data_IF_614568504193
#
_entry.id   IF_614568504193
#
_cell.length_a   1.000
_cell.length_b   1.000
_cell.length_c   1.000
_cell.angle_alpha   90.00
_cell.angle_beta   90.00
_cell.angle_gamma   90.00
#
_symmetry.space_group_name_H-M   'P 1'
#
loop_
_entity.id
_entity.type
_entity.pdbx_description
1 polymer ?
#
# COMPACT_ATOMS: atom_id res chain seq x y z
N UNK A 1 0.62 22.64 -11.12
CA UNK A 1 -0.05 21.37 -11.16
C UNK A 1 -1.92 21.69 -11.27
N UNK A 2 -2.21 21.54 -12.30
CA UNK A 2 -3.54 21.64 -12.34
C UNK A 2 -4.26 21.68 -11.44
N UNK A 3 -4.25 20.25 -10.87
CA UNK A 3 -5.10 19.27 -9.87
C UNK A 3 -4.90 19.63 -8.69
N UNK A 4 -5.70 20.12 -7.52
CA UNK A 4 -5.37 20.24 -6.29
C UNK A 4 -5.73 18.71 -5.48
N UNK A 5 -6.31 18.20 -5.95
CA UNK A 5 -6.19 16.47 -5.24
C UNK A 5 -6.31 15.79 -6.25
N UNK A 6 -5.54 14.82 -6.27
CA UNK A 6 -5.21 13.68 -7.20
C UNK A 6 -5.57 12.19 -6.44
N UNK A 7 -6.20 11.02 -6.82
CA UNK A 7 -6.04 9.91 -5.88
C UNK A 7 -5.34 8.80 -7.25
N UNK A 8 -4.58 8.32 -5.86
CA UNK A 8 -3.31 7.63 -7.03
C UNK A 8 -3.55 6.10 -6.87
N UNK A 9 -3.29 5.16 -7.32
CA UNK A 9 -3.51 4.01 -7.26
C UNK A 9 -2.22 3.10 -7.37
N UNK A 10 -2.18 2.05 -6.69
CA UNK A 10 -0.39 1.38 -6.51
C UNK A 10 -0.93 -0.06 -5.96
N UNK A 11 -0.37 -0.86 -7.20
CA UNK A 11 -0.61 -2.19 -6.52
C UNK A 11 0.56 -2.72 -6.13
N UNK A 12 0.22 -3.79 -5.13
CA UNK A 12 0.53 -4.10 -3.92
C UNK A 12 2.11 -4.84 -4.58
N UNK A 13 2.17 -5.14 -6.24
CA UNK A 13 3.68 -5.89 -6.40
C UNK A 13 4.74 -4.82 -6.47
N UNK A 14 4.07 -3.47 -6.37
CA UNK A 14 5.51 -2.64 -6.44
C UNK A 14 6.13 -2.47 -4.99
N UNK A 15 5.28 -3.30 -3.63
CA UNK A 15 6.32 -3.33 -3.09
C UNK A 15 6.78 -4.45 -2.53
N UNK A 16 6.89 -5.69 -3.51
CA UNK A 16 7.23 -6.83 -3.27
C UNK A 16 9.07 -6.64 -3.82
N UNK A 17 9.39 -8.22 -4.26
CA UNK A 17 10.68 -8.03 -4.71
C UNK A 17 10.56 -8.39 -5.96
N UNK A 18 11.50 -8.63 -6.67
CA UNK A 18 12.01 -8.69 -8.30
C UNK A 18 10.95 -9.27 -8.91
N UNK A 19 10.37 -10.22 -8.31
CA UNK A 19 9.31 -11.13 -8.85
C UNK A 19 7.29 -10.30 -8.20
N UNK A 20 7.55 -9.11 -7.78
CA UNK A 20 6.17 -8.69 -7.50
C UNK A 20 5.90 -9.67 -6.04
N UNK A 21 6.29 -9.99 -5.36
CA UNK A 21 6.17 -10.92 -3.73
C UNK A 21 6.66 -10.63 -2.95
N UNK A 22 6.31 -10.60 -1.47
CA UNK A 22 6.82 -10.51 -0.64
C UNK A 22 7.13 -9.17 -0.62
N UNK A 23 7.98 -8.98 0.97
CA UNK A 23 7.89 -7.62 1.44
C UNK A 23 9.45 -7.19 0.67
N UNK A 24 9.68 -5.65 0.16
CA UNK A 24 10.74 -5.10 0.19
C UNK A 24 10.74 -3.97 0.93
N UNK A 25 11.65 -3.38 1.72
CA UNK A 25 11.77 -2.61 3.05
C UNK A 25 12.21 -1.44 1.81
N UNK A 26 13.44 -1.84 1.01
CA UNK A 26 13.63 -0.62 -0.22
C UNK A 26 12.82 0.28 -0.82
N UNK A 27 11.73 -0.92 -1.35
CA UNK A 27 10.59 -0.38 -2.58
C UNK A 27 9.99 0.59 -1.64
N UNK A 28 8.92 -0.15 -0.36
CA UNK A 28 8.27 1.30 0.60
C UNK A 28 9.21 2.58 0.75
N UNK A 29 10.87 2.45 0.76
CA UNK A 29 10.91 3.92 1.06
C UNK A 29 11.22 4.42 -0.75
N UNK A 30 11.28 3.83 -1.38
CA UNK A 30 11.73 4.23 -2.54
C UNK A 30 10.43 4.98 -2.93
N UNK A 31 9.20 4.47 -3.00
CA UNK A 31 7.96 4.29 -3.45
C UNK A 31 7.31 5.70 -2.52
N UNK A 32 7.54 5.57 -1.27
CA UNK A 32 7.68 6.75 -0.37
C UNK A 32 8.62 8.20 -0.66
N UNK A 33 9.73 7.71 -1.45
CA UNK A 33 11.03 9.25 -1.60
C UNK A 33 10.37 10.19 -3.14
N UNK A 34 9.28 9.10 -3.85
CA UNK A 34 9.08 9.57 -4.78
C UNK A 34 7.51 10.29 -4.56
N UNK A 35 6.77 9.93 -3.49
CA UNK A 35 5.38 10.74 -3.06
C UNK A 35 5.94 12.29 -2.37
N UNK A 36 6.75 11.56 -1.65
CA UNK A 36 7.82 12.92 -1.01
C UNK A 36 7.64 14.11 -2.16
N UNK A 37 8.60 13.55 -3.16
CA UNK A 37 9.15 14.56 -4.00
C UNK A 37 7.64 15.29 -4.61
N UNK A 38 6.76 14.87 -5.06
CA UNK A 38 5.92 15.12 -5.59
C UNK A 38 4.77 15.96 -4.74
N UNK A 39 4.97 15.88 -3.43
CA UNK A 39 4.15 16.15 -2.83
C UNK A 39 4.85 18.09 -2.22
N UNK A 40 6.28 17.76 -2.27
CA UNK A 40 7.03 19.09 -2.15
C UNK A 40 6.98 20.04 -2.98
N UNK A 41 6.93 19.61 -4.69
CA UNK A 41 6.75 20.27 -5.89
C UNK A 41 5.75 20.95 -6.53
N UNK A 42 4.71 20.28 -5.67
CA UNK A 42 3.38 20.27 -5.78
C UNK A 42 2.53 20.55 -4.65
N UNK A 43 1.81 21.31 -4.74
CA UNK A 43 0.75 21.88 -3.10
C UNK A 43 -0.72 21.17 -3.25
N UNK A 44 -0.58 19.87 -3.51
CA UNK A 44 -1.80 18.81 -3.73
C UNK A 44 -2.19 18.44 -2.49
N UNK A 45 -3.25 17.51 -2.41
CA UNK A 45 -4.08 16.68 -1.65
C UNK A 45 -3.79 15.37 -2.10
N UNK A 46 -2.64 14.37 -1.70
CA UNK A 46 -2.56 13.30 -2.00
C UNK A 46 -3.31 12.12 -1.65
N UNK A 47 -3.96 11.28 -1.96
CA UNK A 47 -5.00 10.43 -1.92
C UNK A 47 -4.48 9.08 -2.60
N UNK A 48 -3.83 7.89 -1.39
CA UNK A 48 -3.36 6.99 -2.11
C UNK A 48 -4.06 5.64 -1.81
N UNK A 49 -4.63 4.70 -3.05
CA UNK A 49 -5.20 3.37 -2.90
C UNK A 49 -4.02 2.22 -3.13
N UNK A 50 -3.98 1.35 -2.17
CA UNK A 50 -2.81 0.15 -2.42
C UNK A 50 -3.34 -0.82 -2.31
N UNK A 51 -2.52 -1.86 -2.97
CA UNK A 51 -3.65 -3.32 -2.65
C UNK A 51 -2.53 -4.19 -2.24
N UNK A 52 -2.93 -5.82 -1.62
CA UNK A 52 -1.82 -6.35 -0.95
C UNK A 52 -1.23 -7.09 -2.03
N UNK A 53 -1.33 -7.74 -3.28
CA UNK A 53 -1.30 -8.99 -4.06
C UNK A 53 0.80 -9.24 -3.46
N UNK A 54 1.12 -8.46 -3.13
CA UNK A 54 2.73 -9.41 -3.14
C UNK A 54 2.89 -9.93 -1.92
N UNK A 55 1.79 -9.66 -0.96
CA UNK A 55 1.73 -10.47 0.37
C UNK A 55 0.41 -11.87 -0.02
N UNK A 56 -0.36 -11.32 -0.35
CA UNK A 56 -1.56 -12.37 -0.16
C UNK A 56 -2.39 -12.38 -1.76
N UNK A 57 -2.71 -13.13 -2.45
CA UNK A 57 -3.85 -13.33 -3.67
C UNK A 57 -4.67 -14.47 -3.28
N UNK A 58 -5.73 -14.18 -2.99
CA UNK A 58 -7.12 -15.11 -2.72
C UNK A 58 -6.90 -16.62 -3.55
N UNK A 59 -6.94 -16.46 -4.49
CA UNK A 59 -7.08 -17.55 -5.37
C UNK A 59 -5.98 -17.59 -6.11
N UNK A 60 -5.11 -17.98 -5.88
CA UNK A 60 -3.65 -18.21 -6.73
C UNK A 60 -3.53 -19.31 -6.95
N UNK A 61 -2.87 -19.78 -7.36
CA UNK A 61 -2.27 -21.52 -7.50
C UNK A 61 -3.23 -22.82 -7.28
N UNK A 62 -4.54 -22.52 -7.77
CA UNK A 62 -5.37 -23.56 -7.13
C UNK A 62 -5.61 -24.11 -5.80
N UNK A 63 -5.52 -22.98 -4.85
CA UNK A 63 -5.74 -23.01 -3.76
C UNK A 63 -7.49 -22.89 -3.20
N UNK A 64 -8.21 -24.07 -3.97
CA UNK A 64 -9.75 -23.81 -3.56
C UNK A 64 -10.47 -24.28 -2.18
N UNK A 65 -9.08 -24.75 -1.20
CA UNK A 65 -9.69 -24.71 -0.02
C UNK A 65 -9.75 -24.16 0.76
N UNK A 66 -9.35 -22.67 0.45
CA UNK A 66 -9.94 -21.63 1.36
C UNK A 66 -10.87 -20.90 1.62
N UNK A 67 -11.62 -20.92 2.30
CA UNK A 67 -13.07 -20.25 2.50
C UNK A 67 -12.19 -19.05 2.04
N UNK A 68 -13.37 -18.67 1.51
CA UNK A 68 -13.40 -17.27 0.57
C UNK A 68 -13.59 -16.25 1.36
N UNK A 69 -14.44 -16.64 2.60
CA UNK A 69 -14.60 -15.08 2.84
C UNK A 69 -13.01 -14.72 4.20
N UNK A 70 -12.84 -15.61 4.47
CA UNK A 70 -11.10 -15.77 4.91
C UNK A 70 -10.57 -15.38 4.19
N UNK A 71 -10.20 -15.98 2.77
CA UNK A 71 -9.03 -14.87 1.80
C UNK A 71 -9.47 -13.93 1.57
N UNK A 72 -11.03 -13.47 1.55
CA UNK A 72 -11.08 -11.83 1.36
C UNK A 72 -10.75 -11.26 2.71
N UNK A 73 -10.62 -11.62 3.68
CA UNK A 73 -10.18 -11.08 5.00
C UNK A 73 -8.12 -10.90 5.09
N UNK A 74 -7.61 -12.07 4.36
CA UNK A 74 -6.59 -11.92 4.29
C UNK A 74 -5.64 -11.18 3.85
N UNK A 75 -6.96 -10.76 2.02
CA UNK A 75 -6.63 -9.90 1.33
C UNK A 75 -6.28 -8.64 2.14
N UNK A 76 -7.29 -8.37 2.88
CA UNK A 76 -7.67 -7.04 3.14
C UNK A 76 -6.68 -6.66 4.11
N UNK A 77 -5.86 -7.99 5.01
CA UNK A 77 -5.05 -7.36 5.98
C UNK A 77 -3.81 -7.33 5.09
N UNK A 78 -3.43 -8.21 4.14
CA UNK A 78 -2.51 -7.83 3.63
C UNK A 78 -1.82 -6.29 2.71
N UNK A 79 -3.26 -5.77 2.60
CA UNK A 79 -3.29 -4.24 1.74
C UNK A 79 -2.76 -3.18 3.14
N UNK A 80 -3.15 -3.52 4.54
CA UNK A 80 -3.56 -3.03 5.95
C UNK A 80 -1.69 -3.11 6.00
N UNK A 81 -1.00 -4.55 5.98
CA UNK A 81 0.34 -4.33 6.20
C UNK A 81 1.36 -3.49 5.13
N UNK A 82 1.04 -3.49 3.92
CA UNK A 82 1.54 -2.57 3.05
C UNK A 82 1.12 -1.16 3.17
N UNK A 83 -0.15 -0.95 3.92
CA UNK A 83 -0.02 0.91 4.32
C UNK A 83 0.11 1.04 5.40
N UNK A 84 0.90 0.60 6.55
CA UNK A 84 1.36 0.71 7.40
C UNK A 84 3.07 1.21 7.38
N UNK A 85 3.71 -0.11 6.57
CA UNK A 85 4.91 0.02 5.98
C UNK A 85 4.62 1.85 4.94
N UNK A 86 4.23 2.06 3.85
CA UNK A 86 4.02 2.98 3.40
C UNK A 86 4.14 4.31 4.22
N UNK A 87 3.25 4.38 5.26
CA UNK A 87 3.02 5.35 6.28
C UNK A 87 4.28 5.65 6.89
N UNK A 88 4.92 4.82 7.55
CA UNK A 88 6.43 5.26 8.23
C UNK A 88 6.86 5.63 7.45
N UNK A 89 7.40 5.19 6.23
CA UNK A 89 8.29 5.21 5.28
C UNK A 89 8.06 6.83 4.48
N UNK A 90 7.15 7.41 4.69
CA UNK A 90 6.46 8.30 4.37
C UNK A 90 6.63 9.54 5.17
N UNK A 91 6.57 9.17 6.52
CA UNK A 91 6.63 9.73 8.34
C UNK A 91 8.13 10.51 8.09
N UNK A 92 9.16 9.21 8.16
CA UNK A 92 10.69 9.40 8.59
C UNK A 92 11.24 10.62 7.35
N UNK A 93 10.49 10.63 6.03
CA UNK A 93 10.75 11.23 5.77
C UNK A 93 9.90 13.32 5.44
N UNK A 94 9.27 12.99 6.79
CA UNK A 94 8.61 14.13 7.21
C UNK A 94 7.58 14.43 6.27
N UNK A 95 6.92 13.82 6.01
CA UNK A 95 5.23 13.72 5.27
C UNK A 95 4.23 13.02 5.84
N UNK A 96 3.70 14.10 7.14
CA UNK A 96 2.37 13.56 7.84
C UNK A 96 1.25 12.27 6.66
N UNK A 97 1.05 11.42 7.12
CA UNK A 97 0.07 10.70 6.38
C UNK A 97 -0.79 10.18 7.61
N UNK A 98 -2.20 9.81 7.01
CA UNK A 98 -3.28 9.11 7.79
C UNK A 98 -3.38 8.08 7.13
N UNK A 99 -3.56 6.77 7.52
CA UNK A 99 -3.99 5.52 7.08
C UNK A 99 -5.34 5.24 7.70
N UNK A 100 -6.07 5.00 6.20
CA UNK A 100 -7.28 5.05 6.65
C UNK A 100 -7.83 3.11 6.05
N UNK A 101 -7.98 2.35 6.95
CA UNK A 101 -8.88 0.61 6.35
C UNK A 101 -9.94 0.56 6.47
N UNK A 102 -10.42 -0.53 5.53
CA UNK A 102 -11.75 -0.95 5.77
C UNK A 102 -11.82 -2.28 6.86
N UNK A 103 -10.85 -2.73 7.32
CA UNK A 103 -10.26 -3.32 8.48
C UNK A 103 -10.43 -2.75 9.74
N UNK A 104 -11.43 -2.66 11.05
CA UNK A 104 -11.19 -2.45 12.22
C UNK A 104 -10.09 -2.55 13.26
N UNK A 105 -9.29 -2.09 13.32
CA UNK A 105 -7.87 -2.13 13.99
C UNK A 105 -7.91 -1.28 15.17
N UNK A 106 -8.61 -2.19 16.38
CA UNK A 106 -8.39 -1.77 17.82
C UNK A 106 -6.85 -2.17 18.36
N UNK A 107 -6.79 -1.31 18.92
CA UNK A 107 -5.23 -0.91 19.70
C UNK A 107 -5.58 -0.72 21.29
#
# INVERSE_FOLDING_TARGET
>A
MKYKRILLKIGGEVFGKEDGKGISLSNYMEIAREISKIKKDNNIDLCIVIGGGNIFRGRQNGEESFDMAVAHQMGMVATVINGLALQESLEEMGVPSRMMTAVRMDT
#
